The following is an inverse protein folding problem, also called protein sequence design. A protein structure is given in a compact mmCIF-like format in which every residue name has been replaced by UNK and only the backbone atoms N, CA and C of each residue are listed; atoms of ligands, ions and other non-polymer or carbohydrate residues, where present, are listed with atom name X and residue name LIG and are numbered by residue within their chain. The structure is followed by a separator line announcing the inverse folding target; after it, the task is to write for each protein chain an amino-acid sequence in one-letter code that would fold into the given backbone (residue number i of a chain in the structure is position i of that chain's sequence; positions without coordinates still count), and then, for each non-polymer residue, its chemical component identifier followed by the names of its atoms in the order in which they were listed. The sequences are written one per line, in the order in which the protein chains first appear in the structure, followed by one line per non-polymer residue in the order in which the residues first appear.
data_IF_722185385229
#
_entry.id   IF_722185385229
#
_cell.length_a   1.000
_cell.length_b   1.000
_cell.length_c   1.000
_cell.angle_alpha   90.00
_cell.angle_beta   90.00
_cell.angle_gamma   90.00
#
_symmetry.space_group_name_H-M   'P 1'
#
loop_
_entity.id
_entity.type
_entity.pdbx_description
1 polymer ?
#
# COMPACT_ATOMS: atom_id res chain seq x y z
N UNK A 1 -5.31 -12.17 -10.02
CA UNK A 1 -4.33 -12.10 -9.00
C UNK A 1 -4.25 -10.61 -9.20
N UNK A 2 -3.93 -10.43 -7.65
CA UNK A 2 -3.96 -8.88 -7.39
C UNK A 2 -2.50 -8.26 -7.70
N UNK A 3 -2.35 -7.00 -8.19
CA UNK A 3 -0.84 -6.58 -8.69
C UNK A 3 -0.31 -6.24 -7.62
N UNK A 4 -1.16 -5.86 -6.26
CA UNK A 4 -0.61 -5.56 -5.02
C UNK A 4 -0.85 -6.28 -4.32
N UNK A 5 -0.46 -6.62 -3.31
CA UNK A 5 -0.75 -7.26 -1.68
C UNK A 5 -0.27 -6.72 -0.29
N UNK A 6 -0.87 -7.03 0.53
CA UNK A 6 -0.74 -7.20 2.03
C UNK A 6 1.39 -7.39 1.54
N UNK A 7 1.79 -6.71 2.43
CA UNK A 7 3.75 -6.98 2.91
C UNK A 7 4.15 -6.57 1.40
N UNK A 8 3.67 -6.23 0.55
CA UNK A 8 4.16 -5.33 -0.41
C UNK A 8 4.95 -4.16 -0.05
N UNK A 9 6.38 -3.93 -0.48
CA UNK A 9 6.89 -2.46 -0.36
C UNK A 9 6.35 -1.28 -1.34
N UNK A 10 5.88 -0.41 -0.89
CA UNK A 10 5.33 0.44 -1.81
C UNK A 10 6.08 1.82 -1.77
N UNK A 11 6.11 2.64 -3.18
CA UNK A 11 6.36 4.21 -3.06
C UNK A 11 5.29 5.06 -3.18
N UNK A 12 4.89 6.08 -2.69
CA UNK A 12 3.63 6.76 -2.69
C UNK A 12 4.02 8.05 -4.16
N UNK A 13 3.51 7.54 -5.26
CA UNK A 13 4.05 8.57 -6.00
C UNK A 13 2.84 10.20 -6.86
N UNK A 14 1.63 9.78 -5.61
CA UNK A 14 0.55 11.37 -6.09
C UNK A 14 0.38 11.26 -4.41
N UNK A 15 0.09 12.81 -4.11
CA UNK A 15 -0.46 12.95 -3.03
C UNK A 15 0.51 13.90 -1.88
N UNK A 16 0.25 14.33 -1.18
CA UNK A 16 1.54 14.82 0.51
C UNK A 16 2.19 14.20 0.76
N UNK A 17 1.88 12.60 0.69
CA UNK A 17 3.15 11.84 1.22
C UNK A 17 4.25 11.28 -0.50
N UNK A 18 3.79 11.82 -1.24
CA UNK A 18 5.02 11.85 -2.42
C UNK A 18 6.28 10.98 -2.20
N UNK A 19 6.82 10.56 -2.49
CA UNK A 19 8.58 9.50 -2.46
C UNK A 19 8.47 9.06 -1.31
N UNK A 20 7.41 8.85 -0.06
CA UNK A 20 7.19 8.31 0.75
C UNK A 20 7.31 6.92 0.51
N UNK A 21 7.96 5.65 1.40
CA UNK A 21 7.90 4.30 1.02
C UNK A 21 7.62 3.90 2.12
N UNK A 22 6.83 2.50 2.13
CA UNK A 22 6.32 1.40 3.33
C UNK A 22 5.85 0.21 2.71
N UNK A 23 5.64 -0.17 3.46
CA UNK A 23 5.06 -1.95 3.08
C UNK A 23 3.40 -1.87 3.70
N UNK A 24 2.50 -2.42 2.32
CA UNK A 24 0.86 -2.55 2.66
C UNK A 24 0.75 -3.74 3.47
N UNK A 25 -0.02 -2.72 4.56
CA UNK A 25 -0.49 -3.59 5.93
C UNK A 25 -1.68 -4.28 5.72
N UNK A 26 -2.52 -3.15 4.51
CA UNK A 26 -3.97 -4.07 4.39
C UNK A 26 -4.44 -3.72 2.92
N UNK A 27 -5.13 -4.34 2.11
CA UNK A 27 -5.84 -3.96 1.00
C UNK A 27 -7.21 -3.86 1.35
N UNK A 28 -7.70 -2.57 0.61
CA UNK A 28 -9.20 -2.15 1.20
C UNK A 28 -9.79 -2.68 -0.22
N UNK A 29 -10.59 -3.31 -0.49
CA UNK A 29 -11.60 -3.10 -1.62
C UNK A 29 -12.58 -2.45 -1.80
N UNK A 30 -12.10 -1.71 -3.05
CA UNK A 30 -12.97 -0.66 -2.91
C UNK A 30 -14.52 -0.87 -4.15
N UNK A 31 -15.15 -0.35 -3.90
CA UNK A 31 -16.28 -0.16 -5.53
C UNK A 31 -16.48 0.48 -6.26
N UNK A 32 -16.84 1.60 -6.47
CA UNK A 32 -16.74 2.46 -7.77
C UNK A 32 -15.70 3.29 -7.76
N UNK A 33 -15.22 3.53 -6.92
CA UNK A 33 -13.77 4.33 -6.76
C UNK A 33 -12.32 3.27 -7.01
N UNK A 34 -12.75 1.95 -6.89
CA UNK A 34 -11.20 1.02 -7.01
C UNK A 34 -10.79 0.60 -5.53
N UNK A 35 -9.70 -0.31 -5.94
CA UNK A 35 -9.37 -0.36 -4.46
C UNK A 35 -8.09 0.76 -4.05
N UNK A 36 -8.15 0.57 -2.48
CA UNK A 36 -7.23 1.51 -1.76
C UNK A 36 -6.54 0.35 -0.79
N UNK A 37 -5.33 1.10 -0.43
CA UNK A 37 -4.12 0.34 0.57
C UNK A 37 -3.85 1.12 1.58
N UNK A 38 -3.68 0.80 2.52
CA UNK A 38 -3.24 0.97 4.01
C UNK A 38 -1.47 1.07 3.94
N UNK A 39 -0.69 1.41 4.17
CA UNK A 39 0.78 1.71 4.04
C UNK A 39 1.09 2.48 5.11
N UNK A 40 1.83 1.25 5.52
CA UNK A 40 2.54 1.52 7.13
C UNK A 40 3.52 3.20 7.45
N UNK A 41 3.17 3.89 8.10
CA UNK A 41 3.92 5.02 8.27
C UNK A 41 3.55 6.40 7.36
N UNK A 42 2.75 5.98 5.99
CA UNK A 42 2.17 6.92 5.24
C UNK A 42 0.30 7.22 5.07
N UNK A 43 0.45 8.16 4.55
CA UNK A 43 -0.85 8.81 5.35
C UNK A 43 -1.55 9.05 6.36
N UNK A 44 -0.92 9.37 7.12
CA UNK A 44 -1.10 9.53 8.79
C UNK A 44 -2.26 10.81 9.04
N UNK A 45 -3.41 10.73 9.44
CA UNK A 45 -4.39 11.31 9.95
C UNK A 45 -4.28 11.40 11.47
N UNK A 46 -4.39 12.56 11.66
CA UNK A 46 -4.63 12.57 13.15
C UNK A 46 -6.30 12.97 13.61
N UNK A 47 -6.54 12.06 14.45
CA UNK A 47 -8.13 12.46 15.20
C UNK A 47 -7.87 12.65 16.00
N UNK A 48 -9.02 13.19 16.52
CA UNK A 48 -9.24 13.50 18.42
C UNK A 48 -9.98 12.75 18.58
N UNK A 49 -10.19 12.11 19.77
CA UNK A 49 -11.06 11.11 20.48
C UNK A 49 -11.21 11.15 21.60
N UNK A 50 -12.57 11.43 21.69
CA UNK A 50 -13.22 12.36 23.18
C UNK A 50 -13.22 10.53 23.93
N UNK A 51 -12.54 11.47 25.25
CA UNK A 51 -12.95 10.06 26.48
C UNK A 51 -13.86 9.11 26.41
N UNK A 52 -14.09 8.39 26.64
CA UNK A 52 -15.33 7.05 26.80
C UNK A 52 -14.85 6.70 27.87
N UNK A 53 -15.29 7.24 29.73
CA UNK A 53 -15.47 6.19 30.61
C UNK A 53 -15.75 4.88 30.55
N UNK A 54 -16.78 4.43 29.70
CA UNK A 54 -17.35 3.33 29.65
C UNK A 54 -16.24 2.05 29.15
N UNK A 55 -15.32 2.48 28.18
CA UNK A 55 -14.55 1.56 27.37
C UNK A 55 -13.64 2.12 27.80
N UNK A 56 -13.12 2.98 28.87
CA UNK A 56 -11.85 3.24 29.47
C UNK A 56 -10.80 3.82 28.82
N UNK A 57 -10.98 4.35 27.41
CA UNK A 57 -10.47 5.46 26.32
C UNK A 57 -10.00 6.59 26.63
N UNK A 58 -8.78 6.74 26.74
CA UNK A 58 -8.28 8.21 27.25
C UNK A 58 -8.49 8.84 25.94
N UNK A 59 -8.96 9.96 26.38
CA UNK A 59 -8.90 11.31 25.22
C UNK A 59 -7.88 11.59 24.38
N UNK A 60 -8.41 12.31 23.56
CA UNK A 60 -6.75 12.60 23.04
C UNK A 60 -6.60 12.59 21.56
N UNK A 61 -5.19 12.61 20.75
CA UNK A 61 -4.93 12.71 19.22
C UNK A 61 -4.63 11.37 19.07
N UNK A 62 -5.20 10.68 18.44
CA UNK A 62 -4.65 9.14 17.53
C UNK A 62 -4.29 9.62 16.24
N UNK A 63 -2.69 9.00 15.74
CA UNK A 63 -2.39 8.86 14.94
C UNK A 63 -2.97 7.65 14.02
N UNK A 64 -3.06 8.05 12.70
CA UNK A 64 -3.34 6.41 12.53
C UNK A 64 -3.41 6.34 10.38
N UNK A 65 -2.91 5.47 10.44
CA UNK A 65 -2.45 5.32 8.61
C UNK A 65 -4.04 5.17 7.80
N UNK A 66 -4.39 6.54 7.04
CA UNK A 66 -5.66 6.32 6.30
C UNK A 66 -5.40 5.72 4.81
N UNK A 67 -6.61 5.08 4.43
CA UNK A 67 -6.39 4.38 3.21
C UNK A 67 -5.99 5.34 1.95
N UNK A 68 -5.29 4.42 1.15
CA UNK A 68 -4.54 5.60 -0.29
C UNK A 68 -4.94 4.88 -1.58
N UNK A 69 -5.81 5.94 -2.35
CA UNK A 69 -5.77 5.14 -3.48
C UNK A 69 -4.90 3.84 -4.32
N UNK A 70 -5.47 2.63 -4.72
CA UNK A 70 -3.71 1.86 -5.26
C UNK A 70 -3.41 2.67 -6.31
N UNK A 71 -3.72 3.34 -7.23
CA UNK A 71 -3.43 4.31 -8.00
C UNK A 71 -2.34 5.10 -7.69
N UNK A 72 -2.18 5.98 -6.70
CA UNK A 72 -1.39 6.71 -5.81
C UNK A 72 -0.34 6.09 -5.26
N UNK A 73 0.57 4.56 -5.48
CA UNK A 73 1.36 4.16 -5.26
C UNK A 73 1.60 3.30 -6.38
N UNK A 74 3.04 2.71 -5.77
CA UNK A 74 3.54 1.99 -7.29
C UNK A 74 4.41 0.62 -6.57
N UNK A 75 4.72 -0.56 -6.79
CA UNK A 75 5.77 -1.41 -6.36
C UNK A 75 7.23 -0.44 -6.40
N UNK A 76 7.02 -1.04 -5.17
CA UNK A 76 8.94 -0.73 -5.04
C UNK A 76 9.99 -1.74 -5.62
N UNK A 77 11.16 -1.26 -6.61
CA UNK A 77 12.06 -2.09 -6.94
C UNK A 77 13.01 -1.47 -6.56
N UNK A 78 13.59 -2.47 -5.29
CA UNK A 78 14.68 -2.41 -4.69
C UNK A 78 16.58 -1.94 -5.47
N UNK A 79 16.16 -2.75 -6.64
CA UNK A 79 17.09 -2.74 -7.87
C UNK A 79 17.15 -1.46 -8.49
N UNK A 80 16.43 -0.95 -8.86
CA UNK A 80 16.53 0.64 -9.42
C UNK A 80 16.27 1.85 -8.12
N UNK A 81 15.74 1.58 -7.20
CA UNK A 81 15.29 2.63 -6.28
C UNK A 81 14.25 3.41 -6.62
N UNK A 82 12.96 3.16 -6.89
CA UNK A 82 11.76 3.76 -7.81
C UNK A 82 11.10 2.56 -7.75
N UNK A 83 9.44 3.26 -7.98
CA UNK A 83 8.54 2.69 -8.52
C UNK A 83 8.53 2.32 -9.85
N UNK A 84 7.89 1.02 -9.48
CA UNK A 84 7.36 0.56 -10.78
C UNK A 84 5.83 -0.13 -10.56
N UNK A 85 6.14 -0.51 -12.17
CA UNK A 85 4.72 -1.42 -12.38
C UNK A 85 4.34 -2.78 -12.23
N UNK A 86 3.46 -3.45 -11.63
CA UNK A 86 3.22 -4.73 -12.11
C UNK A 86 2.50 -5.31 -13.10
N UNK A 87 3.96 -6.63 -13.86
CA UNK A 87 3.48 -7.31 -14.87
C UNK A 87 3.28 -8.62 -13.97
N UNK A 88 2.45 -9.74 -15.04
CA UNK A 88 2.46 -10.60 -14.77
C UNK A 88 3.22 -11.72 -16.25
N UNK A 89 3.79 -12.88 -15.68
CA UNK A 89 4.49 -13.82 -16.27
C UNK A 89 4.34 -15.57 -15.84
N UNK A 90 3.96 -16.20 -16.85
CA UNK A 90 3.54 -17.27 -16.66
C UNK A 90 4.21 -18.26 -16.56
N UNK A 91 5.10 -19.07 -16.10
CA UNK A 91 6.69 -19.80 -15.70
C UNK A 91 6.20 -20.92 -16.14
N UNK A 92 7.10 -21.81 -16.71
CA UNK A 92 7.52 -23.17 -17.52
C UNK A 92 6.45 -23.92 -16.54
N UNK A 93 6.09 -24.04 -15.65
CA UNK A 93 5.19 -24.67 -14.79
C UNK A 93 3.68 -24.25 -14.73
N UNK A 94 3.22 -23.10 -15.29
CA UNK A 94 2.01 -23.06 -15.61
C UNK A 94 1.94 -22.02 -14.82
N UNK A 95 2.63 -21.72 -13.54
CA UNK A 95 2.12 -20.60 -12.33
C UNK A 95 2.66 -19.46 -12.73
N UNK A 96 1.14 -18.58 -12.67
CA UNK A 96 1.27 -16.92 -12.74
C UNK A 96 1.79 -16.25 -11.86
N UNK A 97 2.82 -15.43 -12.34
CA UNK A 97 4.17 -14.83 -10.92
C UNK A 97 3.71 -13.32 -11.16
N UNK A 98 3.92 -12.82 -10.51
CA UNK A 98 3.78 -11.19 -10.49
C UNK A 98 5.50 -10.54 -11.23
N UNK A 99 5.47 -9.75 -11.42
CA UNK A 99 7.10 -9.37 -12.21
C UNK A 99 7.13 -7.98 -11.93
N UNK A 100 8.32 -7.41 -11.65
CA UNK A 100 8.20 -5.87 -11.96
C UNK A 100 9.00 -6.03 -13.28
N UNK A 101 7.84 -4.52 -13.74
CA UNK A 101 7.90 -4.23 -15.35
C UNK A 101 9.16 -3.92 -16.14
N UNK A 102 10.08 -3.78 -15.37
CA UNK A 102 11.67 -2.51 -15.28
C UNK A 102 12.43 -3.68 -15.97
N UNK A 103 12.55 -4.75 -15.39
CA UNK A 103 13.59 -5.49 -15.06
C UNK A 103 12.88 -7.11 -15.01
N UNK A 104 11.36 -7.58 -15.28
CA UNK A 104 11.06 -8.71 -15.43
C UNK A 104 11.09 -9.55 -14.43
N UNK A 105 12.14 -9.29 -12.86
CA UNK A 105 12.01 -9.90 -12.13
C UNK A 105 11.14 -10.22 -10.97
N UNK A 106 10.77 -11.43 -10.40
CA UNK A 106 9.48 -11.89 -9.59
C UNK A 106 9.37 -11.05 -8.82
N UNK A 107 8.47 -10.59 -8.22
CA UNK A 107 7.68 -10.07 -6.73
C UNK A 107 7.92 -11.45 -5.84
N UNK A 108 7.01 -12.22 -6.41
CA UNK A 108 6.07 -13.49 -5.24
C UNK A 108 4.74 -13.36 -5.63
#
# INVERSE_FOLDING_TARGET
MKKLRSGDEVVVIAGRDKGKTGKIVKVVTGDRKGDKVVVKGVNLVKRHTKPNPQAEQPGGIIEKEAAIAISNVAIFNPETGKGDRVGFLIQEDGVKVRVFKSNQKVIG
#
